data_IF_138017495216
#
_entry.id   IF_138017495216
#
_cell.length_a   1.000
_cell.length_b   1.000
_cell.length_c   1.000
_cell.angle_alpha   90.00
_cell.angle_beta   90.00
_cell.angle_gamma   90.00
#
_symmetry.space_group_name_H-M   'P 1'
#
loop_
_entity.id
_entity.type
_entity.pdbx_description
1 polymer ?
#
# COMPACT_ATOMS: atom_id res chain seq x y z
N UNK A 1 1.91 12.87 -3.78
CA UNK A 1 2.39 11.23 -3.17
C UNK A 1 3.34 11.18 -4.02
N UNK A 2 4.66 10.84 -3.61
CA UNK A 2 5.54 10.32 -4.92
C UNK A 2 5.58 9.11 -4.10
N UNK A 3 5.51 8.07 -4.85
CA UNK A 3 5.69 6.93 -5.28
C UNK A 3 7.12 7.10 -5.74
N UNK A 4 8.74 6.65 -4.78
CA UNK A 4 10.19 6.91 -5.07
C UNK A 4 10.25 5.28 -6.50
N UNK A 5 10.70 5.48 -6.92
CA UNK A 5 10.63 5.03 -8.00
C UNK A 5 10.80 3.32 -7.50
N UNK A 6 10.88 2.83 -6.99
CA UNK A 6 11.16 1.62 -6.08
C UNK A 6 10.00 0.91 -5.21
N UNK A 7 9.04 2.00 -4.89
CA UNK A 7 7.94 1.73 -4.25
C UNK A 7 7.56 1.70 -3.20
N UNK A 8 9.09 2.06 -2.17
CA UNK A 8 9.69 1.46 -0.81
C UNK A 8 8.56 2.30 0.08
N UNK A 9 7.94 3.43 -0.05
CA UNK A 9 7.22 4.05 1.26
C UNK A 9 6.12 3.55 1.20
N UNK A 10 5.26 2.57 -0.17
CA UNK A 10 3.79 1.95 0.21
C UNK A 10 3.94 0.59 1.03
N UNK A 11 5.04 -0.23 0.70
CA UNK A 11 5.19 -1.37 1.09
C UNK A 11 5.12 -0.65 2.84
N UNK A 12 6.47 0.12 2.80
CA UNK A 12 6.72 0.19 4.39
C UNK A 12 5.37 0.61 5.34
N UNK A 13 4.56 1.25 4.71
CA UNK A 13 3.32 1.70 5.23
C UNK A 13 2.49 0.11 5.30
N UNK A 14 2.64 -0.33 4.29
CA UNK A 14 1.36 -1.56 4.52
C UNK A 14 1.96 -2.23 5.66
N UNK A 15 3.52 -2.50 5.68
CA UNK A 15 3.85 -3.30 7.20
C UNK A 15 3.91 -2.57 8.06
N UNK A 16 3.75 -1.32 8.11
CA UNK A 16 3.90 -0.51 9.88
C UNK A 16 1.97 -0.98 10.32
N UNK A 17 1.19 -0.74 9.04
CA UNK A 17 -0.19 -1.32 9.56
C UNK A 17 -0.46 -2.17 9.87
N UNK A 18 0.09 -3.59 9.00
CA UNK A 18 -0.26 -4.86 9.60
C UNK A 18 0.77 -5.37 10.93
N UNK A 19 1.92 -4.33 11.49
CA UNK A 19 2.85 -5.00 12.37
C UNK A 19 1.98 -4.54 13.82
N UNK A 20 1.41 -3.28 13.65
CA UNK A 20 1.05 -2.48 14.55
C UNK A 20 -0.38 -1.53 14.00
N UNK A 21 -1.34 -2.37 13.94
CA UNK A 21 -2.96 -1.34 13.38
C UNK A 21 -2.81 -0.39 14.23
N UNK A 22 -3.43 0.84 13.76
CA UNK A 22 -3.79 2.16 14.54
C UNK A 22 -4.72 1.90 14.97
N UNK A 23 -5.40 2.41 15.96
CA UNK A 23 -6.82 2.35 17.22
C UNK A 23 -8.01 3.56 16.11
N UNK A 24 -7.62 4.21 15.38
CA UNK A 24 -8.78 5.03 14.46
C UNK A 24 -8.06 4.98 12.88
N UNK A 25 -8.93 6.37 12.60
CA UNK A 25 -8.61 6.75 11.15
C UNK A 25 -7.29 7.94 11.19
N UNK A 26 -7.25 8.51 12.13
CA UNK A 26 -6.06 9.30 12.47
C UNK A 26 -4.96 8.88 13.10
N UNK A 27 -4.78 7.58 13.26
CA UNK A 27 -4.12 6.81 13.32
C UNK A 27 -2.77 6.23 12.13
N UNK A 28 -4.26 6.38 10.96
CA UNK A 28 -3.96 6.18 9.91
C UNK A 28 -2.67 6.57 8.99
N UNK A 29 -3.32 7.96 9.28
CA UNK A 29 -3.09 9.15 8.87
C UNK A 29 -1.54 9.70 9.00
N UNK A 30 -1.59 9.65 10.64
CA UNK A 30 -0.28 9.70 11.09
C UNK A 30 0.78 9.08 10.73
N UNK A 31 0.52 7.49 10.65
CA UNK A 31 1.58 6.46 9.54
C UNK A 31 1.79 6.95 8.31
N UNK A 32 0.91 7.53 7.13
CA UNK A 32 1.12 7.71 5.85
C UNK A 32 1.70 9.25 6.36
N UNK A 33 1.63 10.29 6.90
CA UNK A 33 2.57 11.37 7.03
C UNK A 33 4.14 11.19 7.36
N UNK A 34 4.12 10.31 8.64
CA UNK A 34 5.53 9.94 9.05
C UNK A 34 6.12 9.52 7.67
N UNK A 35 5.72 8.80 6.41
CA UNK A 35 6.26 7.85 5.62
C UNK A 35 6.35 9.07 4.35
N UNK A 36 6.17 10.54 4.68
CA UNK A 36 6.03 11.54 3.53
C UNK A 36 5.20 11.34 2.44
N UNK A 37 4.14 11.15 2.69
CA UNK A 37 2.80 10.13 1.95
C UNK A 37 1.55 11.27 2.87
N UNK A 38 1.09 12.34 2.04
CA UNK A 38 -0.07 13.56 2.24
C UNK A 38 -1.16 13.06 1.63
N UNK A 39 -1.94 12.45 2.23
CA UNK A 39 -3.40 12.18 1.97
C UNK A 39 -4.65 13.02 2.54
N UNK A 40 -5.26 14.03 1.43
CA UNK A 40 -6.20 14.78 2.10
C UNK A 40 -7.77 13.99 1.49
N UNK A 41 -8.56 12.96 1.96
CA UNK A 41 -9.62 12.52 2.37
C UNK A 41 -10.62 13.38 2.70
N UNK A 42 -12.05 13.30 2.41
CA UNK A 42 -13.34 13.65 3.06
C UNK A 42 -13.23 12.30 3.72
N UNK A 43 -13.64 12.69 5.49
CA UNK A 43 -13.73 11.66 6.39
C UNK A 43 -14.87 10.49 6.29
N UNK A 44 -15.10 9.02 5.89
CA UNK A 44 -16.54 8.20 5.80
C UNK A 44 -16.20 7.34 7.31
N UNK A 45 -17.09 7.55 7.60
CA UNK A 45 -17.12 6.38 8.78
C UNK A 45 -17.03 5.09 9.27
N UNK A 46 -16.56 4.34 7.89
CA UNK A 46 -16.51 3.17 7.67
C UNK A 46 -14.83 3.36 7.67
N UNK A 47 -14.02 4.19 7.39
CA UNK A 47 -12.60 3.99 6.72
C UNK A 47 -11.27 3.08 7.25
N UNK A 48 -11.59 3.55 8.59
CA UNK A 48 -10.77 2.16 9.13
C UNK A 48 -11.10 1.30 9.30
N UNK A 49 -12.08 0.95 9.59
CA UNK A 49 -12.73 -0.58 8.57
C UNK A 49 -12.42 -0.97 7.33
N UNK A 50 -12.74 -0.40 6.69
CA UNK A 50 -12.26 -0.59 5.09
C UNK A 50 -10.69 -0.60 4.82
N UNK A 51 -9.97 -0.28 5.50
CA UNK A 51 -8.15 0.03 5.60
C UNK A 51 -8.27 -1.06 6.07
N UNK A 52 -8.53 -1.48 7.41
CA UNK A 52 -8.40 -2.73 7.38
C UNK A 52 -8.44 -3.97 6.21
N UNK A 53 -9.55 -4.06 5.55
CA UNK A 53 -9.79 -4.96 4.88
C UNK A 53 -8.76 -5.52 3.68
N UNK A 54 -8.14 -3.49 3.09
CA UNK A 54 -7.18 -3.74 2.22
C UNK A 54 -5.39 -4.25 2.54
N UNK A 55 -5.10 -4.16 4.33
CA UNK A 55 -4.49 -4.47 4.84
C UNK A 55 -4.71 -6.06 4.79
N UNK A 56 -5.88 -6.40 5.04
CA UNK A 56 -5.82 -8.27 5.03
C UNK A 56 -5.65 -8.96 3.82
N UNK A 57 -6.30 -7.85 2.53
CA UNK A 57 -6.26 -8.49 1.56
C UNK A 57 -4.55 -8.76 1.27
N UNK A 58 -3.88 -7.39 1.60
CA UNK A 58 -2.66 -7.56 1.47
C UNK A 58 -1.58 -9.26 2.05
N UNK A 59 -2.07 -9.22 2.80
CA UNK A 59 -1.77 -10.14 3.81
C UNK A 59 -1.46 -11.36 2.87
N UNK A 60 -2.07 -11.70 2.39
CA UNK A 60 -2.73 -12.85 1.20
C UNK A 60 -1.71 -13.05 0.15
N UNK A 61 -1.40 -11.77 0.10
CA UNK A 61 0.14 -11.31 -0.88
C UNK A 61 1.29 -11.94 -0.12
N UNK A 62 1.45 -11.49 1.21
CA UNK A 62 2.52 -11.99 1.80
C UNK A 62 2.79 -13.01 2.11
N UNK A 63 1.72 -13.56 2.35
CA UNK A 63 1.13 -15.15 3.16
C UNK A 63 1.80 -15.88 1.75
N UNK A 64 1.26 -15.72 0.22
CA UNK A 64 1.54 -16.62 -0.64
C UNK A 64 2.78 -17.16 -0.97
N UNK A 65 3.04 -18.29 -1.00
CA UNK A 65 4.43 -18.79 -0.83
C UNK A 65 5.29 -19.00 -2.84
N UNK A 66 4.59 -19.12 -3.74
CA UNK A 66 4.59 -19.25 -4.63
C UNK A 66 4.35 -17.99 -5.79
N UNK A 67 6.15 -17.93 -6.35
CA UNK A 67 5.84 -16.23 -6.91
C UNK A 67 4.46 -15.98 -8.18
N UNK A 68 4.21 -16.80 -8.58
CA UNK A 68 3.06 -16.92 -9.64
C UNK A 68 2.06 -16.51 -9.23
N UNK A 69 1.66 -17.30 -7.78
CA UNK A 69 0.18 -17.20 -7.03
C UNK A 69 -0.06 -15.60 -6.34
N UNK A 70 1.26 -15.31 -5.88
CA UNK A 70 1.62 -13.95 -5.51
C UNK A 70 1.31 -12.77 -6.42
N UNK A 71 1.79 -13.27 -7.74
CA UNK A 71 1.65 -12.17 -9.10
C UNK A 71 0.21 -12.32 -9.80
N UNK A 72 -0.43 -12.86 -9.30
CA UNK A 72 -1.86 -13.30 -9.74
C UNK A 72 -3.15 -12.49 -8.38
N UNK A 73 -2.33 -12.38 -7.37
CA UNK A 73 -3.09 -11.94 -6.40
C UNK A 73 -3.07 -10.68 -6.36
N UNK A 74 -1.58 -10.19 -6.61
CA UNK A 74 -1.19 -9.00 -7.10
C UNK A 74 -2.04 -7.70 -8.20
N UNK A 75 -1.90 -8.81 -9.30
CA UNK A 75 -2.63 -8.36 -10.32
C UNK A 75 -3.97 -8.23 -10.35
N UNK A 76 -4.69 -9.21 -9.32
CA UNK A 76 -5.93 -9.02 -9.11
C UNK A 76 -6.31 -7.70 -8.03
N UNK A 77 -5.80 -7.32 -7.48
CA UNK A 77 -5.64 -6.47 -6.58
C UNK A 77 -5.24 -4.76 -7.30
N UNK A 78 -4.17 -4.81 -8.19
CA UNK A 78 -4.31 -3.55 -9.18
C UNK A 78 -5.15 -3.76 -10.11
N UNK A 79 -5.94 -4.51 -10.98
CA UNK A 79 -7.41 -4.55 -11.91
C UNK A 79 -8.28 -3.84 -10.99
N UNK A 80 -7.89 -4.25 -9.60
CA UNK A 80 -9.95 -3.38 -9.23
C UNK A 80 -9.49 -2.23 -8.82
N UNK A 81 -8.29 -1.49 -8.51
CA UNK A 81 -7.62 -0.28 -8.40
C UNK A 81 -7.45 0.96 -9.23
N UNK A 82 -6.35 0.42 -10.03
CA UNK A 82 -5.30 1.55 -11.19
C UNK A 82 -6.42 1.69 -12.13
N UNK A 83 -5.70 3.32 -11.80
CA UNK A 83 -6.09 3.74 -13.11
C UNK A 83 -5.11 4.03 -13.88
N UNK A 84 -5.30 4.17 -15.63
CA UNK A 84 -4.21 4.65 -16.18
C UNK A 84 -2.67 5.50 -15.64
N UNK A 85 -2.28 5.60 -15.39
CA UNK A 85 -1.01 6.16 -14.97
C UNK A 85 -1.13 7.56 -15.17
N UNK A 86 -1.37 8.75 -14.53
CA UNK A 86 -1.58 10.08 -15.57
C UNK A 86 0.02 10.56 -14.64
N UNK A 87 0.36 12.00 -15.34
CA UNK A 87 2.03 13.01 -15.05
C UNK A 87 0.94 13.95 -14.20
N UNK A 88 1.31 14.59 -13.49
CA UNK A 88 0.71 15.41 -12.71
C UNK A 88 2.10 16.22 -11.82
N UNK A 89 1.61 17.56 -11.63
CA UNK A 89 1.92 18.28 -10.67
C UNK A 89 1.04 19.07 -9.83
N UNK A 90 -0.06 19.13 -9.46
CA UNK A 90 -0.92 19.79 -8.78
C UNK A 90 -0.84 20.34 -6.94
N UNK A 91 0.62 19.69 -6.85
CA UNK A 91 0.90 20.15 -5.25
C UNK A 91 2.04 21.05 -5.48
N UNK A 92 2.73 21.32 -6.10
CA UNK A 92 3.93 22.22 -6.62
C UNK A 92 5.12 21.45 -6.05
N UNK A 93 4.86 20.34 -5.96
CA UNK A 93 6.17 18.94 -5.41
C UNK A 93 6.54 18.83 -6.52
N UNK A 94 6.59 19.33 -7.88
CA UNK A 94 7.19 18.28 -8.91
C UNK A 94 6.21 17.51 -9.62
N UNK A 95 6.69 17.46 -10.68
CA UNK A 95 5.87 16.00 -11.64
C UNK A 95 5.78 14.70 -11.19
N UNK A 96 4.70 13.77 -11.15
CA UNK A 96 4.83 13.02 -10.53
C UNK A 96 3.56 12.31 -11.19
N UNK A 97 4.34 10.69 -10.95
CA UNK A 97 2.83 9.78 -11.25
C UNK A 97 1.92 9.43 -10.64
N UNK A 98 0.82 9.79 -11.17
CA UNK A 98 -0.97 8.71 -10.44
C UNK A 98 -1.26 8.04 -10.81
N UNK A 99 -1.44 6.77 -10.07
CA UNK A 99 -2.26 5.24 -10.30
C UNK A 99 -3.45 5.33 -10.02
N UNK A 100 -4.20 6.19 -9.99
CA UNK A 100 -5.77 6.30 -9.35
C UNK A 100 -6.36 7.17 -9.71
N UNK A 101 -7.97 7.44 -9.88
CA UNK A 101 -8.49 8.02 -10.28
C UNK A 101 -8.40 9.97 -8.87
N UNK A 102 -8.55 10.95 -9.14
CA UNK A 102 -8.36 12.02 -8.37
C UNK A 102 -9.50 11.75 -6.97
N UNK A 103 -10.70 11.77 -7.28
CA UNK A 103 -12.32 11.14 -6.74
C UNK A 103 -12.52 10.02 -5.85
N UNK A 104 -11.01 9.94 -4.68
CA UNK A 104 -10.99 8.45 -4.40
C UNK A 104 -11.57 8.71 -2.54
N UNK A 105 -11.86 7.45 -1.74
CA UNK A 105 -11.71 7.45 -0.83
C UNK A 105 -10.20 7.04 -0.15
N UNK A 106 -10.19 7.46 1.24
CA UNK A 106 -8.56 6.85 1.59
C UNK A 106 -8.31 5.25 1.68
N UNK A 107 -9.84 4.52 1.70
CA UNK A 107 -9.10 2.85 1.65
C UNK A 107 -8.96 2.70 -0.21
N UNK A 108 -9.78 3.44 -1.31
CA UNK A 108 -9.46 2.75 -2.14
C UNK A 108 -7.59 3.67 -2.98
N UNK A 109 -7.64 4.40 -2.42
CA UNK A 109 -6.28 5.40 -2.55
C UNK A 109 -5.24 4.62 -1.97
N UNK A 110 -5.85 4.01 -0.50
CA UNK A 110 -4.45 2.90 -0.23
C UNK A 110 -4.31 1.74 -1.05
N UNK A 111 -5.59 0.80 -1.32
CA UNK A 111 -5.27 0.07 -1.94
C UNK A 111 -4.69 -0.05 -3.24
N UNK A 112 -4.88 1.02 -4.08
CA UNK A 112 -3.67 1.48 -5.04
C UNK A 112 -2.73 1.84 -5.16
N UNK A 113 -2.04 2.62 -4.42
CA UNK A 113 -0.79 2.68 -3.96
C UNK A 113 -0.17 1.72 -3.00
N UNK A 114 -0.42 0.75 -2.80
CA UNK A 114 -0.18 -0.60 -1.90
C UNK A 114 0.24 -1.64 -2.70
N UNK A 115 -0.81 -2.03 -3.50
CA UNK A 115 -0.31 -2.77 -4.74
C UNK A 115 0.63 -2.81 -5.82
N UNK A 116 0.38 -0.66 -6.69
CA UNK A 116 1.94 -0.33 -7.41
C UNK A 116 2.51 -0.64 -6.73
N UNK A 117 2.97 -0.47 -5.52
CA UNK A 117 4.30 -0.41 -4.63
C UNK A 117 4.86 -1.10 -4.18
N UNK A 118 3.79 -2.14 -4.19
CA UNK A 118 4.36 -3.96 -3.92
C UNK A 118 4.52 -4.50 -5.05
N UNK A 119 4.19 -4.56 -6.33
CA UNK A 119 4.44 -4.47 -7.68
C UNK A 119 6.25 -4.09 -8.06
N UNK A 120 6.38 -2.79 -7.85
CA UNK A 120 7.38 -2.28 -7.74
C UNK A 120 8.43 -2.81 -6.94
N UNK A 121 8.36 -3.03 -5.82
CA UNK A 121 9.32 -3.56 -4.78
C UNK A 121 9.69 -5.07 -4.80
N UNK A 122 8.29 -6.17 -5.56
CA UNK A 122 9.33 -7.24 -5.72
C UNK A 122 9.68 -7.48 -6.56
N UNK A 123 8.96 -6.26 -8.51
CA UNK A 123 10.14 -6.68 -9.30
C UNK A 123 11.52 -6.31 -9.21
N UNK A 124 11.45 -4.91 -8.64
CA UNK A 124 13.11 -4.66 -8.18
C UNK A 124 13.87 -5.45 -7.28
N UNK A 125 13.69 -5.92 -5.88
CA UNK A 125 14.21 -6.14 -4.89
C UNK A 125 13.73 -7.77 -4.92
N UNK A 126 13.01 -8.55 -5.83
CA UNK A 126 13.08 -9.53 -5.87
C UNK A 126 11.43 -10.36 -5.27
N UNK A 127 10.82 -11.59 -5.47
CA UNK A 127 9.67 -12.17 -5.26
C UNK A 127 10.12 -12.35 -3.23
N UNK A 128 11.10 -13.03 -3.04
CA UNK A 128 11.28 -13.18 -1.65
C UNK A 128 11.42 -12.17 -0.89
N UNK A 129 11.61 -10.93 -0.84
CA UNK A 129 11.52 -9.66 -0.16
C UNK A 129 10.29 -9.18 0.65
N UNK A 130 9.73 -9.73 0.39
CA UNK A 130 8.47 -9.43 1.80
C UNK A 130 7.96 -10.95 2.08
N UNK A 131 7.71 -10.86 3.46
CA UNK A 131 7.59 -12.52 4.21
C UNK A 131 7.52 -11.61 5.82
N UNK A 132 6.90 -13.17 6.52
CA UNK A 132 6.99 -13.09 7.29
C UNK A 132 8.18 -13.32 8.29
N UNK A 133 8.22 -12.56 9.31
CA UNK A 133 9.37 -12.81 10.39
C UNK A 133 9.82 -14.16 10.76
N UNK A 134 11.00 -14.90 11.12
CA UNK A 134 10.88 -16.14 11.13
C UNK A 134 11.29 -16.51 11.94
N UNK A 135 11.37 -15.55 13.16
CA UNK A 135 11.91 -15.66 14.65
C UNK A 135 10.49 -16.15 15.22
N UNK A 136 10.42 -17.86 15.86
CA UNK A 136 9.18 -17.15 16.78
C UNK A 136 8.89 -17.12 18.61
N UNK A 137 7.71 -16.21 18.83
CA UNK A 137 6.53 -16.17 18.52
C UNK A 137 6.37 -14.86 17.50
N UNK A 138 7.38 -14.06 16.44
CA UNK A 138 6.93 -13.27 16.03
C UNK A 138 6.27 -12.98 15.06
N UNK A 139 5.32 -12.31 14.08
CA UNK A 139 3.98 -12.22 13.03
C UNK A 139 4.42 -11.01 12.34
N UNK A 140 5.56 -10.30 12.44
CA UNK A 140 5.64 -9.11 11.86
C UNK A 140 5.77 -9.60 10.09
N UNK A 141 5.40 -8.86 9.54
CA UNK A 141 5.78 -8.50 7.87
C UNK A 141 7.35 -7.94 7.84
N UNK A 142 7.99 -8.32 7.17
CA UNK A 142 9.64 -8.11 6.60
C UNK A 142 9.11 -8.04 5.44
N UNK A 143 10.22 -6.41 5.01
CA UNK A 143 10.19 -5.90 3.84
C UNK A 143 11.44 -5.36 3.91
#
# INVERSE_FOLDING_TARGET
MHLNPYGEYAVLLAASLANAWPLDRAGIEARTLELGMTMTFPAEVDDHARVRVVIDDWLCIVDEQSPSGRAELLNAQMAATAAYPRLTDHDGEGWHLHYRDDVQSMPYALRAIIGVGTALHLTTRGMQRLHRCGASPCTNVVV
#
